data_IF_046798625561
#
_entry.id   IF_046798625561
#
_cell.length_a   1.000
_cell.length_b   1.000
_cell.length_c   1.000
_cell.angle_alpha   90.00
_cell.angle_beta   90.00
_cell.angle_gamma   90.00
#
_symmetry.space_group_name_H-M   'P 1'
#
loop_
_entity.id
_entity.type
_entity.pdbx_description
1 polymer ?
#
# COMPACT_ATOMS: atom_id res chain seq x y z
N UNK A 1 -14.97 1.67 48.18
CA UNK A 1 -13.91 2.52 47.62
C UNK A 1 -13.91 2.41 46.04
N UNK A 2 -14.56 3.18 45.48
CA UNK A 2 -14.17 3.59 44.04
C UNK A 2 -12.69 3.73 43.54
N UNK A 3 -12.57 2.51 42.73
CA UNK A 3 -10.66 2.53 42.47
C UNK A 3 -10.70 3.08 40.91
N UNK A 4 -10.68 4.54 40.74
CA UNK A 4 -11.04 5.37 39.17
C UNK A 4 -9.54 4.95 38.74
N UNK A 5 -9.78 4.38 37.48
CA UNK A 5 -8.81 3.88 36.38
C UNK A 5 -8.58 5.25 35.34
N UNK A 6 -7.60 6.04 35.99
CA UNK A 6 -6.89 7.60 34.95
C UNK A 6 -6.18 6.76 33.69
N UNK A 7 -6.87 7.02 32.43
CA UNK A 7 -6.29 6.66 31.20
C UNK A 7 -5.58 7.43 30.92
N UNK A 8 -4.62 7.53 30.64
CA UNK A 8 -3.14 8.47 30.06
C UNK A 8 -3.42 8.42 28.70
N UNK A 9 -3.86 9.14 27.59
CA UNK A 9 -3.24 9.20 26.41
C UNK A 9 -2.57 10.02 25.75
N UNK A 10 -1.23 9.32 25.88
CA UNK A 10 0.22 9.77 24.99
C UNK A 10 -0.32 9.92 23.77
N UNK A 11 -0.06 11.32 23.29
CA UNK A 11 -0.28 11.59 21.52
C UNK A 11 1.29 11.27 21.07
N UNK A 12 1.50 10.31 20.24
CA UNK A 12 3.03 10.22 19.83
C UNK A 12 2.84 11.12 18.06
N UNK A 13 3.76 11.93 18.07
CA UNK A 13 4.17 12.69 16.96
C UNK A 13 4.86 11.66 16.01
N UNK A 14 4.55 11.60 15.28
CA UNK A 14 5.55 10.93 13.80
C UNK A 14 6.04 11.98 13.40
N UNK A 15 7.13 12.11 13.13
CA UNK A 15 7.92 13.01 12.43
C UNK A 15 8.65 12.28 11.26
N UNK A 16 7.85 12.78 9.92
CA UNK A 16 8.53 12.23 8.41
C UNK A 16 9.99 13.26 8.31
N UNK A 17 10.66 12.78 7.40
CA UNK A 17 12.02 13.28 6.90
C UNK A 17 11.49 14.48 6.22
N UNK A 18 12.08 15.25 6.62
CA UNK A 18 11.41 17.01 5.72
C UNK A 18 11.57 16.58 4.23
N UNK A 19 12.34 15.45 3.94
CA UNK A 19 12.28 15.51 2.25
C UNK A 19 12.35 13.96 2.14
N UNK A 20 11.63 13.34 1.82
CA UNK A 20 10.96 11.46 1.79
C UNK A 20 12.21 11.44 0.34
N UNK A 21 12.62 10.03 0.12
CA UNK A 21 12.91 9.79 -1.55
C UNK A 21 11.98 8.96 -1.98
N UNK A 22 11.13 9.60 -2.73
CA UNK A 22 10.28 8.53 -3.59
C UNK A 22 10.86 7.88 -4.65
N UNK A 23 10.49 6.66 -4.42
CA UNK A 23 10.83 5.59 -5.45
C UNK A 23 9.32 5.11 -6.23
N UNK A 24 8.89 5.02 -7.11
CA UNK A 24 7.54 4.80 -7.82
C UNK A 24 8.39 3.16 -8.63
N UNK A 25 8.05 2.29 -8.02
CA UNK A 25 7.89 0.66 -8.61
C UNK A 25 6.60 0.95 -9.69
N UNK A 26 6.98 0.17 -10.68
CA UNK A 26 5.90 0.49 -11.86
C UNK A 26 5.97 -1.02 -12.65
N UNK A 27 4.97 -1.86 -12.33
CA UNK A 27 5.08 -2.95 -13.59
C UNK A 27 4.18 -3.33 -14.60
N UNK A 28 4.98 -4.12 -15.36
CA UNK A 28 4.22 -4.07 -17.14
C UNK A 28 3.12 -5.24 -16.82
N UNK A 29 1.80 -5.07 -17.53
CA UNK A 29 0.94 -6.39 -17.95
C UNK A 29 0.71 -6.50 -16.21
N UNK A 30 0.99 -6.40 -15.31
CA UNK A 30 0.28 -6.78 -14.07
C UNK A 30 -0.99 -7.05 -13.49
N UNK A 31 -1.68 -7.56 -13.93
CA UNK A 31 -3.00 -8.06 -13.48
C UNK A 31 -3.43 -7.64 -11.78
N UNK A 32 -5.01 -7.41 -11.72
CA UNK A 32 -5.43 -7.50 -10.89
C UNK A 32 -5.28 -7.91 -9.72
N UNK A 33 -5.05 -9.17 -9.78
CA UNK A 33 -5.22 -10.56 -9.01
C UNK A 33 -3.93 -11.45 -8.90
N UNK A 34 -3.09 -10.61 -9.67
CA UNK A 34 -1.45 -11.21 -9.69
C UNK A 34 -1.02 -11.16 -8.29
N UNK A 35 -0.98 -10.19 -7.37
CA UNK A 35 -0.79 -9.34 -6.55
C UNK A 35 -1.69 -10.93 -5.04
N UNK A 36 -0.68 -11.40 -4.20
CA UNK A 36 -1.13 -11.95 -3.33
C UNK A 36 -1.78 -11.73 -2.07
N UNK A 37 -1.29 -10.07 -2.01
CA UNK A 37 -2.39 -9.45 -0.79
C UNK A 37 -3.97 -8.83 -1.59
N UNK A 38 -3.78 -9.12 -2.56
CA UNK A 38 -5.46 -8.80 -3.33
C UNK A 38 -5.93 -10.17 -3.90
N UNK A 39 -5.46 -11.15 -3.81
CA UNK A 39 -6.22 -12.68 -4.36
C UNK A 39 -5.38 -13.50 -3.70
N UNK A 40 -5.90 -14.30 -2.67
CA UNK A 40 -5.81 -15.20 -1.71
C UNK A 40 -5.28 -16.45 -2.00
N UNK A 41 -5.57 -16.53 -3.82
CA UNK A 41 -5.46 -17.67 -4.52
C UNK A 41 -4.52 -17.32 -5.90
N UNK A 42 -4.06 -16.55 -5.87
CA UNK A 42 -2.90 -15.94 -6.78
C UNK A 42 -2.08 -16.69 -7.48
N UNK A 43 -1.78 -17.21 -8.55
CA UNK A 43 -0.77 -17.92 -8.69
C UNK A 43 0.23 -18.18 -8.47
N UNK A 44 1.13 -16.51 -7.58
CA UNK A 44 2.36 -16.47 -7.11
C UNK A 44 2.45 -16.04 -6.23
N UNK A 45 3.05 -15.82 -4.91
CA UNK A 45 3.06 -15.54 -3.90
C UNK A 45 3.89 -14.24 -4.13
N UNK A 46 3.62 -12.99 -3.50
CA UNK A 46 4.58 -12.21 -3.99
C UNK A 46 4.81 -11.27 -2.19
N UNK A 47 5.77 -12.31 -0.97
CA UNK A 47 6.17 -11.52 0.48
C UNK A 47 6.33 -10.39 0.21
N UNK A 48 7.20 -9.78 -0.60
CA UNK A 48 7.68 -8.33 -0.37
C UNK A 48 6.33 -6.89 -1.02
N UNK A 49 5.97 -7.40 -1.82
CA UNK A 49 4.61 -6.62 -2.32
C UNK A 49 3.26 -6.48 -0.95
N UNK A 50 3.37 -7.98 -0.87
CA UNK A 50 2.16 -8.20 0.50
C UNK A 50 3.24 -7.73 1.87
N UNK A 51 4.33 -7.44 2.22
CA UNK A 51 4.54 -6.50 2.93
C UNK A 51 4.42 -4.88 2.61
N UNK A 52 4.56 -4.49 1.85
CA UNK A 52 4.12 -3.33 1.15
C UNK A 52 3.05 -2.39 1.54
N UNK A 53 1.98 -3.62 1.32
CA UNK A 53 0.35 -3.59 1.03
C UNK A 53 0.14 -3.33 2.77
N UNK A 54 0.55 -4.32 4.06
CA UNK A 54 0.24 -4.25 5.06
C UNK A 54 0.95 -3.17 5.82
N UNK A 55 2.15 -2.53 5.63
CA UNK A 55 3.24 -1.13 6.16
C UNK A 55 2.56 -0.23 5.57
N UNK A 56 1.70 -0.09 4.58
CA UNK A 56 1.18 1.50 3.74
C UNK A 56 -0.13 1.33 3.64
N UNK A 57 -1.01 2.04 2.36
CA UNK A 57 -1.84 1.72 1.93
C UNK A 57 -2.46 1.07 1.08
N UNK A 58 -3.70 0.14 0.61
CA UNK A 58 -3.51 -0.37 -0.72
C UNK A 58 -5.27 0.58 -1.20
N UNK A 59 -5.25 0.42 -2.97
CA UNK A 59 -6.24 0.90 -3.50
C UNK A 59 -6.72 -0.69 -4.06
N UNK A 60 -8.27 -0.95 -4.13
CA UNK A 60 -8.50 -1.88 -4.55
C UNK A 60 -9.66 -1.27 -5.37
N UNK A 61 -9.21 0.08 -5.54
CA UNK A 61 -10.29 0.71 -7.13
C UNK A 61 -9.51 1.69 -7.84
N UNK A 62 -8.78 1.41 -8.26
CA UNK A 62 -7.46 2.11 -9.22
C UNK A 62 -7.35 1.84 -10.55
N UNK A 63 -7.39 2.50 -11.51
CA UNK A 63 -7.89 2.08 -12.60
C UNK A 63 -6.20 3.22 -13.68
N UNK A 64 -5.97 2.54 -14.58
CA UNK A 64 -4.85 2.90 -15.46
C UNK A 64 -5.43 4.10 -16.41
N UNK A 65 -4.64 4.98 -16.94
CA UNK A 65 -5.44 6.10 -18.08
C UNK A 65 -5.84 5.43 -19.46
N UNK A 66 -5.24 4.17 -19.89
CA UNK A 66 -5.77 3.76 -21.01
C UNK A 66 -5.07 2.21 -20.68
N UNK A 67 -5.71 1.19 -21.41
CA UNK A 67 -5.87 0.02 -21.42
C UNK A 67 -3.95 -0.49 -22.24
N UNK A 68 -3.61 0.18 -22.76
CA UNK A 68 -2.16 0.05 -23.83
C UNK A 68 -0.69 0.49 -22.92
N UNK A 69 -0.03 -0.22 -23.09
CA UNK A 69 1.09 0.41 -22.11
C UNK A 69 1.98 1.39 -22.43
N UNK A 70 1.59 2.02 -24.10
CA UNK A 70 1.79 3.37 -24.48
C UNK A 70 1.77 4.38 -23.87
N UNK A 71 0.13 4.61 -24.11
CA UNK A 71 -0.49 5.37 -23.65
C UNK A 71 -1.07 5.76 -22.20
N UNK A 72 -0.93 4.52 -21.66
CA UNK A 72 -1.13 4.40 -20.29
C UNK A 72 0.55 5.00 -18.73
N UNK A 73 1.18 4.87 -19.82
CA UNK A 73 2.86 5.50 -19.41
C UNK A 73 2.56 7.09 -19.93
N UNK A 74 2.53 7.80 -21.11
CA UNK A 74 2.61 8.26 -21.74
C UNK A 74 1.68 9.08 -22.29
N UNK A 75 0.53 10.50 -22.17
CA UNK A 75 -0.49 10.75 -22.33
C UNK A 75 0.17 11.77 -23.10
#
# INVERSE_FOLDING_TARGET
MKKGFLILLLAVSVYAAERPNVIVIYTDDQGYGDASCLNPKAKFKTPNLDRLAREGMTFTDGHCSDTVCTPSRYG
#
